data_IF_589701774622
#
_entry.id   IF_589701774622
#
_cell.length_a   1.000
_cell.length_b   1.000
_cell.length_c   1.000
_cell.angle_alpha   90.00
_cell.angle_beta   90.00
_cell.angle_gamma   90.00
#
_symmetry.space_group_name_H-M   'P 1'
#
loop_
_entity.id
_entity.type
_entity.pdbx_description
1 polymer ?
#
# COMPACT_ATOMS: atom_id res chain seq x y z
N UNK A 1 -22.24 18.99 -4.10
CA UNK A 1 -21.75 17.66 -5.21
C UNK A 1 -20.33 18.51 -5.96
N UNK A 2 -20.27 19.79 -6.00
CA UNK A 2 -19.14 20.28 -6.68
C UNK A 2 -17.95 20.62 -6.21
N UNK A 3 -18.02 20.13 -5.04
CA UNK A 3 -16.75 20.39 -3.76
C UNK A 3 -15.98 19.36 -3.79
N UNK A 4 -16.70 17.93 -3.77
CA UNK A 4 -16.55 16.28 -3.78
C UNK A 4 -16.23 16.11 -4.91
N UNK A 5 -16.41 16.50 -5.99
CA UNK A 5 -16.02 16.17 -7.51
C UNK A 5 -14.58 16.91 -7.61
N UNK A 6 -14.46 18.70 -7.65
CA UNK A 6 -13.11 19.36 -7.31
C UNK A 6 -12.31 18.20 -6.27
N UNK A 7 -12.19 17.96 -5.35
CA UNK A 7 -11.77 17.14 -4.35
C UNK A 7 -11.09 15.91 -4.86
N UNK A 8 -11.93 15.29 -5.65
CA UNK A 8 -11.23 13.69 -6.67
C UNK A 8 -10.56 14.31 -7.52
N UNK A 9 -10.84 15.59 -8.52
CA UNK A 9 -10.38 15.86 -9.45
C UNK A 9 -8.57 16.37 -9.07
N UNK A 10 -8.46 16.64 -8.04
CA UNK A 10 -7.24 17.35 -7.42
C UNK A 10 -6.45 15.90 -6.88
N UNK A 11 -6.99 15.28 -6.35
CA UNK A 11 -6.27 13.73 -5.86
C UNK A 11 -5.94 13.39 -7.30
N UNK A 12 -6.59 13.60 -7.95
CA UNK A 12 -6.15 12.50 -9.34
C UNK A 12 -5.10 13.10 -9.97
N UNK A 13 -5.38 13.93 -10.13
CA UNK A 13 -4.22 15.08 -11.19
C UNK A 13 -3.17 15.41 -10.20
N UNK A 14 -3.07 14.82 -8.52
CA UNK A 14 -1.89 14.80 -8.07
C UNK A 14 -1.00 13.58 -8.30
N UNK A 15 -1.95 12.42 -8.37
CA UNK A 15 -1.53 11.05 -8.43
C UNK A 15 -1.13 10.83 -10.17
N UNK A 16 -1.31 11.55 -10.32
CA UNK A 16 -0.85 11.42 -12.43
C UNK A 16 0.30 11.95 -12.34
N UNK A 17 0.16 13.13 -11.78
CA UNK A 17 1.58 13.92 -11.80
C UNK A 17 2.86 13.03 -11.02
N UNK A 18 2.78 12.41 -9.82
CA UNK A 18 3.36 11.68 -8.73
C UNK A 18 3.66 10.31 -9.83
N UNK A 19 2.50 9.80 -10.40
CA UNK A 19 3.04 8.44 -11.63
C UNK A 19 4.19 9.06 -12.23
N UNK A 20 3.56 10.00 -13.04
CA UNK A 20 4.60 10.59 -14.22
C UNK A 20 5.91 11.02 -13.93
N UNK A 21 6.01 12.05 -12.82
CA UNK A 21 7.20 12.15 -12.22
C UNK A 21 8.61 10.38 -11.60
N UNK A 22 7.66 9.56 -11.39
CA UNK A 22 7.99 8.17 -10.88
C UNK A 22 8.52 7.16 -12.38
N UNK A 23 7.68 7.75 -13.35
CA UNK A 23 8.11 6.87 -14.59
C UNK A 23 9.37 7.60 -14.98
N UNK A 24 9.61 9.20 -15.30
CA UNK A 24 10.55 9.54 -16.00
C UNK A 24 11.77 9.27 -14.76
N UNK A 25 12.13 9.44 -13.68
CA UNK A 25 12.96 8.91 -12.67
C UNK A 25 13.37 7.33 -12.95
N UNK A 26 12.25 6.50 -13.03
CA UNK A 26 12.56 5.31 -12.91
C UNK A 26 12.97 4.64 -13.86
N UNK A 27 12.76 5.41 -15.39
CA UNK A 27 13.56 4.69 -16.77
C UNK A 27 14.70 5.51 -16.57
N UNK A 28 14.86 6.50 -16.25
CA UNK A 28 16.27 6.88 -16.32
C UNK A 28 17.72 6.05 -16.14
N UNK A 29 16.96 5.17 -15.26
CA UNK A 29 18.00 4.04 -14.69
C UNK A 29 17.46 2.65 -15.80
N UNK A 30 18.89 2.20 -16.41
CA UNK A 30 18.59 1.57 -17.77
C UNK A 30 18.00 -0.16 -17.01
N UNK A 31 16.91 -0.85 -17.58
CA UNK A 31 16.56 -1.68 -16.92
C UNK A 31 17.61 -2.83 -17.36
N UNK A 32 17.51 -4.11 -16.51
CA UNK A 32 18.30 -4.96 -16.00
C UNK A 32 18.53 -5.79 -17.28
N UNK A 33 17.71 -5.48 -18.09
CA UNK A 33 17.84 -6.68 -20.11
C UNK A 33 16.79 -5.89 -20.93
N UNK A 34 18.18 -4.46 -21.33
CA UNK A 34 17.29 -3.48 -22.04
C UNK A 34 17.28 -4.61 -23.50
N UNK A 35 18.23 -4.77 -24.06
CA UNK A 35 18.09 -5.94 -24.82
C UNK A 35 17.24 -7.17 -25.86
N UNK A 36 16.66 -7.57 -24.52
CA UNK A 36 16.18 -8.50 -24.59
C UNK A 36 14.14 -8.34 -24.92
N UNK A 37 13.79 -7.06 -24.43
CA UNK A 37 12.25 -6.51 -24.96
C UNK A 37 11.80 -5.16 -25.01
N UNK A 38 11.57 -5.38 -25.69
CA UNK A 38 10.62 -4.17 -26.04
C UNK A 38 9.55 -3.01 -25.08
N UNK A 39 9.19 -3.98 -23.83
CA UNK A 39 8.52 -3.67 -22.90
C UNK A 39 9.22 -3.61 -21.18
N UNK A 40 10.81 -2.93 -21.95
CA UNK A 40 11.23 -2.80 -20.82
C UNK A 40 11.07 -1.24 -20.05
N UNK A 41 11.35 -1.78 -18.72
CA UNK A 41 11.24 -0.17 -17.83
C UNK A 41 10.02 0.01 -16.94
N UNK A 42 9.34 0.62 -15.73
CA UNK A 42 8.13 0.92 -15.16
C UNK A 42 7.45 1.81 -16.06
N UNK A 43 6.21 1.27 -16.24
CA UNK A 43 5.01 1.77 -16.84
C UNK A 43 3.78 0.49 -16.39
N UNK A 44 2.64 1.21 -16.88
CA UNK A 44 1.04 0.36 -16.84
C UNK A 44 0.78 -0.21 -15.55
N UNK A 45 0.99 -1.25 -15.43
CA UNK A 45 0.23 -1.89 -14.33
C UNK A 45 1.36 -1.87 -13.42
N UNK A 46 2.84 -1.72 -13.48
CA UNK A 46 4.02 -1.87 -12.43
C UNK A 46 3.81 -0.05 -11.75
N UNK A 47 3.45 0.79 -12.65
CA UNK A 47 3.83 2.17 -12.48
C UNK A 47 2.51 2.27 -12.00
N UNK A 48 1.21 1.20 -11.80
CA UNK A 48 0.19 1.83 -10.88
C UNK A 48 0.60 1.32 -9.10
N UNK A 49 1.21 -0.02 -9.12
CA UNK A 49 1.49 -0.49 -8.03
C UNK A 49 2.76 0.30 -7.29
N UNK A 50 3.65 1.18 -7.67
CA UNK A 50 4.55 1.91 -7.33
C UNK A 50 3.89 2.93 -7.05
N UNK A 51 3.34 3.32 -7.75
CA UNK A 51 2.70 4.87 -7.34
C UNK A 51 1.36 4.28 -5.67
N UNK A 52 1.15 3.27 -6.13
CA UNK A 52 0.35 2.65 -4.79
C UNK A 52 1.13 2.27 -3.64
N UNK A 53 2.40 2.09 -3.94
CA UNK A 53 3.50 2.21 -2.48
C UNK A 53 3.56 2.71 -1.73
N UNK A 54 4.00 4.45 -3.07
CA UNK A 54 4.75 5.60 -2.61
C UNK A 54 3.47 6.80 -2.01
N UNK A 55 2.53 6.54 -2.82
CA UNK A 55 1.13 7.60 -2.46
C UNK A 55 0.13 7.12 -2.29
N UNK A 56 -0.67 6.37 -2.98
CA UNK A 56 -2.06 6.23 -3.02
C UNK A 56 -1.82 5.30 -1.74
N UNK A 57 -1.40 4.03 -1.14
CA UNK A 57 -1.58 3.15 -0.01
C UNK A 57 -1.77 4.29 0.84
N UNK A 58 -0.35 5.20 1.01
CA UNK A 58 -0.13 6.11 2.08
C UNK A 58 -1.59 7.17 2.48
N UNK A 59 -1.63 7.75 1.40
CA UNK A 59 -2.94 8.55 1.39
C UNK A 59 -4.47 7.83 1.82
N UNK A 60 -5.03 6.78 0.58
CA UNK A 60 -5.64 6.26 1.44
C UNK A 60 -5.87 6.23 2.75
N UNK A 61 -4.65 5.37 3.14
CA UNK A 61 -4.70 5.07 4.76
C UNK A 61 -4.63 5.79 5.99
N UNK A 62 -4.22 6.58 5.45
CA UNK A 62 -4.49 8.12 6.02
C UNK A 62 -5.58 8.76 6.36
N UNK A 63 -5.96 9.25 5.01
CA UNK A 63 -7.65 9.46 5.55
C UNK A 63 -8.84 8.50 6.29
N UNK A 64 -8.89 7.30 5.64
CA UNK A 64 -9.33 6.02 6.34
C UNK A 64 -9.35 6.19 7.69
N UNK A 65 -8.13 6.02 8.52
CA UNK A 65 -8.11 6.28 10.11
C UNK A 65 -8.82 7.73 10.02
N UNK A 66 -8.17 8.38 9.68
CA UNK A 66 -8.69 10.26 10.10
C UNK A 66 -10.15 9.95 10.00
N UNK A 67 -10.79 9.53 8.91
CA UNK A 67 -12.38 9.67 8.90
C UNK A 67 -12.92 8.67 10.10
N UNK A 68 -12.37 7.29 10.42
CA UNK A 68 -12.54 6.37 11.27
C UNK A 68 -12.55 6.93 12.63
N UNK A 69 -11.68 7.65 13.34
CA UNK A 69 -11.60 8.41 14.32
C UNK A 69 -12.53 9.26 14.93
N UNK A 70 -12.35 10.20 13.66
CA UNK A 70 -13.60 11.66 13.95
C UNK A 70 -14.81 11.40 13.66
N UNK A 71 -15.71 10.08 12.98
CA UNK A 71 -16.89 9.68 13.08
C UNK A 71 -17.02 8.94 14.15
N UNK A 72 -15.98 8.11 15.01
CA UNK A 72 -16.17 7.91 16.04
C UNK A 72 -16.35 8.76 17.59
N UNK A 73 -15.61 9.74 17.47
CA UNK A 73 -15.42 10.98 18.08
C UNK A 73 -16.48 11.70 18.07
N UNK A 74 -17.20 11.80 17.04
CA UNK A 74 -18.58 12.49 16.95
C UNK A 74 -19.73 12.19 16.99
N UNK A 75 -19.67 10.75 16.81
CA UNK A 75 -20.98 10.15 17.54
C UNK A 75 -21.12 9.41 18.96
N UNK A 76 -19.88 9.25 19.82
CA UNK A 76 -20.06 8.99 21.27
C UNK A 76 -18.41 10.07 21.76
N UNK A 77 -19.04 11.38 22.17
CA UNK A 77 -17.96 12.28 22.46
C UNK A 77 -17.21 11.94 23.91
N UNK A 78 -18.01 10.86 24.59
CA UNK A 78 -17.56 10.42 25.84
C UNK A 78 -16.04 9.37 25.16
N UNK A 79 -15.54 8.93 24.45
CA UNK A 79 -14.75 8.09 23.38
C UNK A 79 -13.19 9.39 23.75
N UNK A 80 -13.01 10.92 23.81
CA UNK A 80 -12.24 11.58 23.76
C UNK A 80 -11.65 11.70 25.39
N UNK A 81 -12.57 11.31 26.30
CA UNK A 81 -12.27 11.19 27.68
C UNK A 81 -11.38 10.02 28.17
N UNK A 82 -11.72 9.01 27.53
CA UNK A 82 -11.49 7.04 28.04
C UNK A 82 -10.02 7.35 27.64
N UNK A 83 -8.96 6.97 28.53
CA UNK A 83 -7.25 6.89 28.21
C UNK A 83 -7.49 6.22 27.27
N UNK A 84 -8.09 4.68 27.26
CA UNK A 84 -7.88 3.56 26.68
C UNK A 84 -8.13 3.93 25.13
N UNK A 85 -9.00 4.78 24.83
CA UNK A 85 -9.48 5.34 23.28
C UNK A 85 -8.16 6.33 22.89
N UNK A 86 -7.27 6.92 23.60
CA UNK A 86 -6.47 8.11 23.23
C UNK A 86 -5.27 6.96 22.97
N UNK A 87 -4.72 5.96 23.79
CA UNK A 87 -3.86 4.74 23.57
C UNK A 87 -3.76 3.83 22.38
N UNK A 88 -5.27 3.49 21.98
CA UNK A 88 -5.31 3.45 20.71
C UNK A 88 -5.06 3.84 19.69
N UNK A 89 -5.67 5.31 19.56
CA UNK A 89 -5.75 6.02 18.58
C UNK A 89 -4.28 6.55 18.09
N UNK A 90 -3.13 6.09 19.58
CA UNK A 90 -1.84 6.94 19.37
C UNK A 90 -1.21 5.44 18.71
N UNK A 91 -1.13 4.23 18.87
CA UNK A 91 -0.40 3.35 18.66
C UNK A 91 -1.34 2.62 16.78
N UNK A 92 -2.59 3.19 16.81
CA UNK A 92 -3.33 2.99 15.33
C UNK A 92 -2.29 3.76 14.44
N UNK A 93 -1.62 4.96 14.22
CA UNK A 93 -1.06 6.12 13.78
C UNK A 93 0.26 5.83 14.01
N UNK A 94 0.97 5.37 15.49
CA UNK A 94 2.17 4.48 15.23
C UNK A 94 2.58 3.32 14.06
N UNK A 95 1.54 2.57 14.41
CA UNK A 95 1.69 1.54 13.20
C UNK A 95 1.45 1.26 11.90
N UNK A 96 0.65 2.44 11.92
CA UNK A 96 0.41 3.14 10.19
C UNK A 96 1.40 3.71 9.35
N UNK A 97 2.28 4.67 10.52
CA UNK A 97 3.15 5.14 9.98
C UNK A 97 4.23 4.06 9.58
N UNK A 98 4.85 3.23 10.61
CA UNK A 98 5.04 1.99 10.17
C UNK A 98 5.27 1.19 8.98
N UNK A 99 3.59 0.92 8.27
CA UNK A 99 3.06 0.64 7.22
C UNK A 99 3.85 1.49 6.24
N UNK A 100 3.49 2.51 6.69
CA UNK A 100 4.22 3.73 5.33
C UNK A 100 5.50 3.72 5.28
N UNK A 101 6.38 3.65 6.34
CA UNK A 101 7.79 3.23 5.67
C UNK A 101 7.98 2.06 4.97
N UNK A 102 7.83 1.22 5.69
CA UNK A 102 7.45 -0.07 4.70
C UNK A 102 7.40 0.33 3.27
N UNK A 103 5.97 0.74 3.01
CA UNK A 103 5.38 0.89 1.42
C UNK A 103 6.73 1.95 0.62
N UNK A 104 6.61 3.07 1.03
CA UNK A 104 8.09 3.72 0.41
C UNK A 104 9.37 2.77 0.46
N UNK A 105 9.66 1.62 1.52
CA UNK A 105 10.47 1.24 1.45
C UNK A 105 10.58 0.34 -0.22
N UNK A 106 9.37 -0.69 -0.35
CA UNK A 106 9.18 -1.06 -1.21
C UNK A 106 9.18 -0.42 -2.79
N UNK A 107 8.45 0.84 -2.73
CA UNK A 107 8.33 1.36 -3.87
C UNK A 107 9.46 1.99 -4.60
N UNK A 108 10.17 2.79 -3.35
CA UNK A 108 11.72 3.30 -4.01
C UNK A 108 12.68 2.15 -4.26
N UNK A 109 12.39 0.85 -3.35
CA UNK A 109 13.53 -0.64 -3.95
C UNK A 109 12.88 -0.68 -5.05
N UNK A 110 11.44 -0.92 -6.09
CA UNK A 110 11.33 -0.81 -7.34
C UNK A 110 11.77 -0.35 -8.19
N UNK A 111 12.17 1.24 -7.48
CA UNK A 111 11.99 2.17 -8.36
C UNK A 111 13.69 1.98 -9.02
N UNK A 112 14.32 1.89 -7.59
CA UNK A 112 16.24 2.31 -7.78
C UNK A 112 16.12 0.76 -8.03
N UNK A 113 16.45 -0.14 -7.24
CA UNK A 113 16.72 -1.82 -7.72
C UNK A 113 15.99 -2.05 -8.84
N UNK A 114 16.59 -2.25 -9.98
CA UNK A 114 16.11 -3.41 -10.96
C UNK A 114 16.45 -4.99 -10.74
N UNK A 115 16.31 -5.46 -9.88
CA UNK A 115 16.79 -6.31 -8.74
C UNK A 115 16.03 -7.36 -8.48
N UNK A 116 16.01 -8.62 -8.59
CA UNK A 116 15.16 -9.60 -8.15
C UNK A 116 14.90 -9.68 -6.54
N UNK A 117 15.60 -8.68 -5.79
CA UNK A 117 15.77 -8.82 -4.24
C UNK A 117 14.47 -8.05 -4.42
N UNK A 118 14.59 -6.76 -5.50
CA UNK A 118 13.52 -5.62 -5.21
C UNK A 118 12.06 -6.43 -5.01
N UNK A 119 11.61 -7.52 -6.02
CA UNK A 119 11.02 -7.95 -6.42
C UNK A 119 10.02 -8.60 -4.76
N UNK A 120 11.50 -9.13 -4.21
CA UNK A 120 10.79 -9.94 -3.20
C UNK A 120 10.41 -9.30 -1.80
N UNK A 121 11.34 -8.30 -1.66
CA UNK A 121 11.10 -7.22 -0.82
C UNK A 121 9.16 -6.68 -0.83
N UNK A 122 8.97 -6.26 -2.03
CA UNK A 122 7.46 -5.69 -2.33
C UNK A 122 6.72 -6.65 -2.36
N UNK A 123 7.04 -8.10 -2.55
CA UNK A 123 5.87 -9.28 -2.34
C UNK A 123 5.43 -9.22 -0.74
N UNK A 124 6.73 -9.69 -0.05
CA UNK A 124 6.70 -9.69 1.48
C UNK A 124 5.97 -7.83 1.92
N UNK A 125 6.53 -6.76 1.70
CA UNK A 125 5.98 -5.73 2.26
C UNK A 125 3.82 -5.53 1.45
N UNK A 126 3.85 -6.42 0.76
CA UNK A 126 2.13 -6.30 0.04
C UNK A 126 1.05 -7.23 1.38
N UNK A 127 1.99 -8.17 1.87
CA UNK A 127 1.18 -9.29 2.43
C UNK A 127 1.64 -8.41 4.27
N UNK A 128 2.75 -7.86 4.37
CA UNK A 128 3.17 -7.23 5.60
C UNK A 128 2.08 -5.98 5.90
N UNK A 129 1.69 -5.07 4.90
CA UNK A 129 0.93 -4.08 4.95
C UNK A 129 -0.36 -4.29 4.49
N UNK A 130 -0.95 -5.66 4.03
CA UNK A 130 -2.38 -5.79 3.69
C UNK A 130 -2.77 -7.02 5.01
N UNK A 131 -2.86 -7.74 4.83
CA UNK A 131 -3.46 -9.04 5.78
C UNK A 131 -3.18 -8.90 6.98
N UNK A 132 -1.84 -8.29 7.04
CA UNK A 132 -0.73 -8.99 8.99
C UNK A 132 -1.23 -7.15 9.38
N UNK A 133 -1.29 -6.16 8.89
CA UNK A 133 -1.81 -5.40 9.25
C UNK A 133 -3.14 -5.02 9.57
N UNK A 134 -3.94 -5.91 8.70
CA UNK A 134 -5.61 -5.88 9.25
C UNK A 134 -5.75 -6.44 10.62
N UNK A 135 -5.29 -7.74 10.27
CA UNK A 135 -4.93 -8.89 11.78
C UNK A 135 -4.58 -7.51 13.12
N UNK A 136 -3.24 -7.27 12.64
CA UNK A 136 -2.51 -6.23 13.91
C UNK A 136 -3.49 -5.08 14.65
N UNK A 137 -3.77 -4.05 13.55
CA UNK A 137 -5.00 -3.37 13.79
C UNK A 137 -6.69 -3.38 14.21
N UNK A 138 -7.12 -4.46 13.03
CA UNK A 138 -8.59 -4.57 13.35
C UNK A 138 -9.31 -5.57 14.82
N UNK A 139 -7.90 -6.88 14.68
CA UNK A 139 -8.34 -7.68 15.98
C UNK A 139 -7.31 -7.50 16.94
N UNK A 140 -6.12 -7.60 16.57
CA UNK A 140 -4.79 -7.69 18.03
C UNK A 140 -5.22 -6.40 18.64
N UNK A 141 -4.82 -5.09 18.30
CA UNK A 141 -4.59 -4.19 18.66
C UNK A 141 -5.99 -3.49 20.05
N UNK A 142 -6.93 -3.73 18.93
CA UNK A 142 -8.32 -3.42 20.20
C UNK A 142 -7.91 -4.45 21.27
N UNK A 143 -7.77 -6.07 21.12
CA UNK A 143 -7.84 -6.95 21.66
C UNK A 143 -7.10 -6.21 23.03
N UNK A 144 -5.59 -5.94 23.12
CA UNK A 144 -4.77 -5.67 23.83
C UNK A 144 -4.62 -4.07 24.58
N UNK A 145 -5.61 -3.84 24.18
CA UNK A 145 -6.15 -1.98 24.71
C UNK A 145 -7.27 -2.54 25.45
N UNK A 146 -8.34 -3.10 24.87
CA UNK A 146 -9.55 -3.09 25.64
C UNK A 146 -10.48 -4.16 25.94
N UNK A 147 -9.32 -5.53 26.23
CA UNK A 147 -9.27 -6.81 26.76
C UNK A 147 -10.64 -7.87 25.80
N UNK A 148 -11.34 -6.91 24.79
CA UNK A 148 -12.17 -7.49 24.51
C UNK A 148 -12.22 -8.18 22.78
N UNK A 149 -12.85 -9.37 22.21
CA UNK A 149 -12.46 -9.30 20.85
C UNK A 149 -14.10 -9.19 20.76
N UNK A 150 -13.88 -8.11 19.69
CA UNK A 150 -15.32 -7.65 19.38
C UNK A 150 -14.65 -7.90 17.05
N UNK A 151 -14.99 -8.89 16.94
CA UNK A 151 -14.76 -9.20 15.29
C UNK A 151 -16.11 -8.79 14.73
N UNK A 152 -15.84 -7.53 13.80
CA UNK A 152 -16.81 -6.90 12.71
C UNK A 152 -17.16 -7.59 11.84
N UNK A 153 -18.53 -7.97 11.39
CA UNK A 153 -18.24 -8.25 10.01
C UNK A 153 -17.23 -7.16 8.95
N UNK A 154 -17.30 -5.89 9.47
CA UNK A 154 -16.54 -5.37 8.33
C UNK A 154 -15.06 -5.47 8.04
N UNK A 155 -14.79 -5.75 10.02
CA UNK A 155 -13.23 -6.04 9.16
C UNK A 155 -12.89 -7.72 8.61
N UNK A 156 -13.87 -8.97 8.37
CA UNK A 156 -13.81 -10.18 8.00
C UNK A 156 -14.06 -9.40 6.72
N UNK A 157 -14.68 -8.61 5.81
CA UNK A 157 -14.58 -7.80 4.59
C UNK A 157 -13.53 -7.79 4.45
N UNK A 158 -12.75 -6.83 5.09
CA UNK A 158 -11.30 -5.55 4.78
C UNK A 158 -10.40 -7.42 5.19
N UNK A 159 -10.42 -7.98 5.62
CA UNK A 159 -9.25 -8.59 5.92
C UNK A 159 -9.63 -10.09 4.48
N UNK A 160 -10.96 -10.54 3.77
CA UNK A 160 -10.53 -11.15 2.60
C UNK A 160 -10.33 -9.83 1.36
N UNK A 161 -10.84 -8.98 1.12
CA UNK A 161 -10.09 -7.80 0.37
C UNK A 161 -8.77 -7.81 0.46
N UNK A 162 -8.30 -7.32 1.62
CA UNK A 162 -6.73 -7.41 1.36
C UNK A 162 -5.72 -8.76 1.53
N UNK A 163 -6.82 -9.67 1.32
CA UNK A 163 -6.14 -11.14 1.18
C UNK A 163 -5.84 -11.38 -0.78
N UNK A 164 -6.91 -10.99 -0.94
CA UNK A 164 -7.10 -11.19 -2.76
C UNK A 164 -6.61 -10.02 -3.12
N UNK A 165 -6.79 -8.52 -2.64
CA UNK A 165 -5.24 -7.69 -3.58
C UNK A 165 -3.91 -8.21 -2.93
N UNK A 166 -3.83 -8.46 -2.04
CA UNK A 166 -2.10 -9.05 -1.72
C UNK A 166 -2.12 -10.27 -2.76
N UNK A 167 -2.58 -11.53 -3.23
CA UNK A 167 -2.69 -12.21 -4.03
C UNK A 167 -2.42 -11.82 -5.16
N UNK A 168 -3.40 -11.06 -6.04
CA UNK A 168 -3.47 -10.39 -7.63
C UNK A 168 -1.83 -9.62 -7.42
N UNK A 169 -1.40 -8.85 -6.36
CA UNK A 169 -0.41 -8.53 -6.67
C UNK A 169 0.90 -9.09 -7.00
N UNK A 170 0.75 -10.07 -5.73
CA UNK A 170 2.06 -10.99 -6.07
C UNK A 170 1.94 -11.84 -7.20
N UNK A 171 1.02 -12.61 -7.24
CA UNK A 171 0.71 -13.27 -8.79
C UNK A 171 1.07 -12.29 -9.96
N UNK A 172 0.83 -10.89 -10.02
CA UNK A 172 1.47 -9.61 -11.24
C UNK A 172 2.60 -9.76 -10.84
N UNK A 173 3.15 -9.85 -9.50
CA UNK A 173 4.82 -9.72 -9.31
C UNK A 173 5.28 -10.68 -9.91
N UNK A 174 4.94 -11.80 -9.68
CA UNK A 174 5.71 -13.21 -10.28
C UNK A 174 5.55 -13.45 -11.89
N UNK A 175 4.39 -13.51 -12.44
CA UNK A 175 3.97 -13.90 -13.82
C UNK A 175 4.58 -12.48 -15.13
N UNK A 176 4.05 -11.79 -14.67
CA UNK A 176 4.20 -10.33 -15.76
C UNK A 176 5.41 -10.53 -16.24
N UNK A 177 5.64 -10.46 -17.64
CA UNK A 177 6.45 -10.50 -18.93
C UNK A 177 7.03 -9.20 -18.70
N UNK A 178 6.26 -7.89 -18.41
CA UNK A 178 6.93 -7.01 -18.23
C UNK A 178 7.70 -6.73 -16.68
N UNK A 179 7.32 -7.20 -15.66
CA UNK A 179 8.15 -7.18 -14.48
C UNK A 179 9.21 -8.17 -14.86
N UNK A 180 9.68 -9.67 -15.50
CA UNK A 180 10.62 -10.17 -15.38
C UNK A 180 11.37 -9.35 -16.85
N UNK A 181 11.29 -8.54 -17.39
CA UNK A 181 12.13 -7.76 -18.59
C UNK A 181 12.29 -6.80 -17.65
N UNK A 182 11.86 -5.91 -16.97
CA UNK A 182 12.39 -4.65 -15.92
C UNK A 182 13.56 -5.06 -14.91
N UNK A 183 13.32 -6.55 -14.18
CA UNK A 183 14.16 -6.65 -13.48
C UNK A 183 15.12 -8.08 -13.54
N UNK A 184 15.19 -7.99 -14.94
CA UNK A 184 16.00 -9.42 -15.70
C UNK A 184 15.95 -10.70 -15.32
N UNK A 185 14.89 -10.96 -15.01
CA UNK A 185 14.26 -12.65 -14.53
C UNK A 185 14.61 -13.25 -16.05
N UNK A 186 15.49 -13.73 -16.30
CA UNK A 186 15.51 -14.76 -17.63
C UNK A 186 14.95 -16.01 -16.69
N UNK A 187 14.00 -17.01 -17.57
CA UNK A 187 13.59 -18.06 -17.36
C UNK A 187 14.55 -18.82 -18.29
N UNK A 188 15.26 -19.63 -17.71
CA UNK A 188 15.73 -20.93 -18.51
C UNK A 188 15.16 -21.40 -19.31
N UNK A 189 15.72 -21.35 -20.64
CA UNK A 189 15.72 -21.79 -21.75
C UNK A 189 15.13 -23.59 -21.32
N UNK A 190 14.09 -23.51 -21.24
CA UNK A 190 13.63 -25.07 -21.66
C UNK A 190 13.24 -25.46 -22.70
#
# INVERSE_FOLDING_TARGET
MDMLIALLVIVVVIALVIAHRIQIYANKYPPASPEQSAISGIGGWLLLLVTGFVFLGPAAGGVHIFIFFMSNEYRYPILTSVTEWGTYKFATWGIFLLACCLSFYAGLGLIIECSKAAIKRAKIIIWVNGPLANIILGALLPVLIFGRPELDPQFVGSMIASIIGAAIWTAYLSKSKRVKATYGITTPST
#
